data_IF_746167719047
#
_entry.id   IF_746167719047
#
_cell.length_a   1.000
_cell.length_b   1.000
_cell.length_c   1.000
_cell.angle_alpha   90.00
_cell.angle_beta   90.00
_cell.angle_gamma   90.00
#
_symmetry.space_group_name_H-M   'P 1'
#
loop_
_entity.id
_entity.type
_entity.pdbx_description
1 polymer ?
#
# COMPACT_ATOMS: atom_id res chain seq x y z
N UNK A 1 -48.17 -0.86 -22.17
CA UNK A 1 -48.05 -0.83 -20.46
C UNK A 1 -46.82 -1.95 -20.36
N UNK A 2 -46.59 -2.57 -21.19
CA UNK A 2 -45.41 -3.78 -21.44
C UNK A 2 -43.79 -3.35 -21.59
N UNK A 3 -44.09 -2.31 -22.61
CA UNK A 3 -42.85 -1.07 -23.16
C UNK A 3 -42.81 -0.26 -22.16
N UNK A 4 -43.53 0.14 -21.59
CA UNK A 4 -43.12 1.11 -20.35
C UNK A 4 -42.70 0.67 -19.39
N UNK A 5 -43.39 -0.65 -18.80
CA UNK A 5 -42.58 -1.68 -17.62
C UNK A 5 -41.11 -1.59 -18.05
N UNK A 6 -40.79 -2.49 -19.43
CA UNK A 6 -39.34 -2.54 -19.62
C UNK A 6 -38.68 -1.70 -19.48
N UNK A 7 -39.02 -0.66 -20.14
CA UNK A 7 -37.99 0.55 -20.00
C UNK A 7 -38.20 1.01 -18.69
N UNK A 8 -39.13 0.95 -17.44
CA UNK A 8 -38.64 1.16 -16.19
C UNK A 8 -37.76 0.10 -15.74
N UNK A 9 -37.76 -0.71 -15.79
CA UNK A 9 -36.72 -2.20 -15.34
C UNK A 9 -35.87 -1.48 -15.78
N UNK A 10 -35.26 -1.17 -17.20
CA UNK A 10 -33.98 -0.92 -17.56
C UNK A 10 -33.37 0.25 -16.89
N UNK A 11 -34.14 1.38 -16.88
CA UNK A 11 -33.54 2.59 -16.75
C UNK A 11 -33.10 2.46 -14.59
N UNK A 12 -34.25 1.96 -14.16
CA UNK A 12 -33.72 1.01 -12.95
C UNK A 12 -32.37 0.59 -12.49
N UNK A 13 -31.87 -0.80 -13.35
CA UNK A 13 -31.20 -1.66 -13.21
C UNK A 13 -29.63 -0.74 -13.72
N UNK A 14 -29.97 0.41 -14.54
CA UNK A 14 -28.81 1.64 -14.95
C UNK A 14 -28.65 1.82 -13.85
N UNK A 15 -29.64 2.66 -13.28
CA UNK A 15 -29.42 3.75 -12.53
C UNK A 15 -28.34 2.81 -11.00
N UNK A 16 -29.12 1.49 -10.54
CA UNK A 16 -28.60 0.86 -10.04
C UNK A 16 -26.92 0.49 -9.84
N UNK A 17 -26.64 0.19 -11.40
CA UNK A 17 -25.58 -0.16 -11.52
C UNK A 17 -24.43 1.38 -11.50
N UNK A 18 -25.12 2.58 -11.80
CA UNK A 18 -24.32 3.63 -11.17
C UNK A 18 -24.07 3.77 -10.21
N UNK A 19 -25.09 3.26 -9.18
CA UNK A 19 -24.89 3.71 -7.72
C UNK A 19 -24.07 2.88 -7.06
N UNK A 20 -23.56 1.64 -7.19
CA UNK A 20 -22.94 0.81 -7.34
C UNK A 20 -22.20 0.91 -7.58
N UNK A 21 -21.17 1.46 -8.76
CA UNK A 21 -19.83 2.07 -9.10
C UNK A 21 -19.65 2.79 -8.05
N UNK A 22 -20.44 4.00 -8.00
CA UNK A 22 -20.17 5.19 -6.77
C UNK A 22 -19.74 4.83 -5.60
N UNK A 23 -20.47 3.84 -5.15
CA UNK A 23 -20.43 3.51 -3.35
C UNK A 23 -18.85 2.91 -3.74
N UNK A 24 -18.20 1.93 -4.49
CA UNK A 24 -17.31 1.20 -4.68
C UNK A 24 -16.26 2.24 -4.81
N UNK A 25 -16.36 3.09 -5.79
CA UNK A 25 -15.49 3.93 -5.81
C UNK A 25 -15.08 4.59 -4.52
N UNK A 26 -16.13 4.92 -3.96
CA UNK A 26 -15.62 5.74 -2.79
C UNK A 26 -15.13 4.59 -1.28
N UNK A 27 -15.91 3.40 -1.37
CA UNK A 27 -15.33 2.37 -0.48
C UNK A 27 -13.49 2.32 -0.78
N UNK A 28 -13.10 1.89 -2.32
CA UNK A 28 -11.99 1.78 -2.52
C UNK A 28 -11.06 2.98 -2.69
N UNK A 29 -11.65 4.13 -2.31
CA UNK A 29 -10.65 5.78 -2.10
C UNK A 29 -10.63 5.60 -0.45
N UNK A 30 -11.47 4.99 0.17
CA UNK A 30 -11.13 4.71 2.05
C UNK A 30 -10.39 3.51 1.94
N UNK A 31 -9.98 2.59 1.26
CA UNK A 31 -9.43 1.48 1.26
C UNK A 31 -7.77 1.76 1.20
N UNK A 32 -7.87 2.59 -0.03
CA UNK A 32 -6.43 2.92 -0.28
C UNK A 32 -5.84 3.61 0.30
N UNK A 33 -6.86 4.99 0.78
CA UNK A 33 -6.52 5.67 2.01
C UNK A 33 -5.92 5.22 3.72
N UNK A 34 -6.56 4.12 3.94
CA UNK A 34 -6.21 3.30 4.68
C UNK A 34 -5.32 2.57 5.21
N UNK A 35 -4.43 1.95 3.56
CA UNK A 35 -3.55 1.26 3.64
C UNK A 35 -2.17 1.71 3.99
N UNK A 36 -1.09 1.50 4.30
CA UNK A 36 -0.18 2.28 4.48
C UNK A 36 0.80 2.00 3.40
N UNK A 37 1.94 3.03 2.44
CA UNK A 37 1.86 4.28 3.17
C UNK A 37 0.64 5.53 3.06
N UNK A 38 0.70 6.38 3.09
CA UNK A 38 0.14 7.57 2.51
C UNK A 38 0.53 8.08 1.42
N UNK A 39 2.25 8.51 1.50
CA UNK A 39 3.07 9.09 0.38
C UNK A 39 3.74 7.97 0.17
N UNK A 40 4.59 8.03 -0.91
CA UNK A 40 5.64 7.32 -1.43
C UNK A 40 6.86 7.96 -0.53
N UNK A 41 6.81 9.21 -0.40
CA UNK A 41 8.26 9.31 0.26
C UNK A 41 7.97 8.96 2.28
N UNK A 42 6.87 8.81 2.85
CA UNK A 42 6.59 8.01 4.01
C UNK A 42 6.70 6.31 3.82
N UNK A 43 6.27 6.14 2.51
CA UNK A 43 6.96 4.74 2.65
C UNK A 43 8.27 4.01 2.46
N UNK A 44 9.03 5.10 1.54
CA UNK A 44 10.67 5.17 1.72
C UNK A 44 11.30 5.55 2.95
N UNK A 45 10.93 6.35 3.60
CA UNK A 45 11.50 6.51 5.20
C UNK A 45 11.14 5.33 6.15
N UNK A 46 9.85 5.13 6.09
CA UNK A 46 9.46 3.69 6.94
C UNK A 46 10.28 2.49 6.54
N UNK A 47 10.74 2.04 5.09
CA UNK A 47 11.63 0.82 4.44
C UNK A 47 13.19 1.31 5.29
N UNK A 48 13.64 2.53 5.36
CA UNK A 48 14.67 2.80 5.52
C UNK A 48 15.14 2.98 7.06
N UNK A 49 13.77 3.07 7.55
CA UNK A 49 13.97 2.97 9.08
C UNK A 49 13.60 1.37 9.81
N UNK A 50 12.85 0.53 9.03
CA UNK A 50 13.24 -1.10 9.29
C UNK A 50 14.24 -1.13 8.71
N UNK A 51 15.03 -0.95 7.85
CA UNK A 51 16.29 -1.78 7.67
C UNK A 51 17.52 -1.51 8.32
N UNK A 52 17.17 0.15 9.19
CA UNK A 52 17.99 0.55 10.39
C UNK A 52 18.12 -0.68 11.44
N UNK A 53 17.01 -0.71 11.69
CA UNK A 53 16.86 -1.69 12.64
C UNK A 53 17.22 -2.77 12.87
N UNK A 54 17.30 -3.59 11.48
CA UNK A 54 17.60 -4.60 11.13
C UNK A 54 19.37 -4.73 10.86
N UNK A 55 20.00 -3.83 10.24
CA UNK A 55 21.41 -3.91 10.16
C UNK A 55 22.12 -2.56 10.44
N UNK A 56 22.76 -2.05 11.01
CA UNK A 56 23.58 -0.65 11.02
C UNK A 56 24.30 -0.58 9.07
N UNK A 57 24.06 0.63 8.95
CA UNK A 57 24.88 1.06 7.40
C UNK A 57 26.31 1.16 8.26
N UNK A 58 27.06 1.01 7.61
CA UNK A 58 28.87 0.94 7.95
C UNK A 58 29.32 2.30 6.77
N UNK A 59 28.83 3.61 7.54
CA UNK A 59 29.50 4.60 6.67
C UNK A 59 30.81 5.27 7.25
N UNK A 60 31.95 5.47 6.32
CA UNK A 60 33.34 5.59 6.70
C UNK A 60 33.57 6.93 6.95
N UNK A 61 32.59 7.34 6.66
CA UNK A 61 32.53 9.15 6.69
C UNK A 61 32.11 9.51 8.44
N UNK A 62 31.30 8.33 8.98
CA UNK A 62 30.72 8.78 10.53
C UNK A 62 31.39 7.33 11.66
N UNK A 63 32.48 6.92 11.02
CA UNK A 63 32.67 5.99 11.54
C UNK A 63 34.30 6.72 12.67
N UNK A 64 34.36 6.64 14.23
CA UNK A 64 35.03 7.81 14.77
C UNK A 64 36.55 7.10 14.61
N UNK A 65 36.60 5.58 14.87
CA UNK A 65 37.79 4.89 15.10
C UNK A 65 38.40 4.73 13.69
N UNK A 66 39.70 5.11 13.63
CA UNK A 66 40.04 5.39 12.24
C UNK A 66 40.69 4.51 11.45
N UNK A 67 40.79 3.60 12.49
CA UNK A 67 41.44 1.94 11.87
C UNK A 67 39.80 0.75 11.05
N UNK A 68 39.15 1.12 11.89
CA UNK A 68 37.62 0.31 11.55
C UNK A 68 37.22 1.49 10.20
N UNK A 69 37.06 2.81 10.28
CA UNK A 69 36.68 3.73 9.13
C UNK A 69 37.68 3.61 7.86
N UNK A 70 39.49 3.48 8.25
CA UNK A 70 39.89 2.75 7.15
C UNK A 70 39.32 1.17 6.24
N UNK A 71 39.41 0.40 7.08
CA UNK A 71 38.86 -0.96 6.80
C UNK A 71 37.67 -1.17 6.20
N UNK A 72 36.94 -0.44 6.21
CA UNK A 72 35.30 0.51 5.02
C UNK A 72 35.41 0.68 4.20
N UNK A 73 36.24 1.86 4.11
CA UNK A 73 36.89 2.19 2.73
C UNK A 73 37.81 1.37 1.60
N UNK A 74 38.48 -0.07 2.41
CA UNK A 74 38.60 -0.65 1.56
C UNK A 74 38.38 -1.72 1.34
N UNK A 75 37.02 -1.36 1.92
CA UNK A 75 36.19 -2.75 1.96
C UNK A 75 36.58 -4.20 2.41
N UNK A 76 37.17 -4.12 3.33
CA UNK A 76 38.46 -5.71 3.40
C UNK A 76 37.42 -5.98 4.90
N UNK A 77 36.61 -7.13 4.12
CA UNK A 77 35.38 -7.36 4.82
C UNK A 77 35.73 -8.83 5.52
N UNK A 78 36.84 -9.43 5.91
CA UNK A 78 37.85 -10.39 6.90
C UNK A 78 38.11 -9.51 8.13
N UNK A 79 39.02 -8.72 7.87
CA UNK A 79 39.46 -7.69 8.64
C UNK A 79 38.38 -6.29 9.74
N UNK A 80 37.46 -6.14 8.64
CA UNK A 80 36.33 -5.69 9.55
C UNK A 80 35.57 -6.32 10.40
N UNK A 81 35.13 -7.72 9.90
CA UNK A 81 34.70 -8.99 11.05
C UNK A 81 35.63 -9.38 12.22
N UNK A 82 37.39 -9.72 11.52
CA UNK A 82 38.05 -9.59 12.70
C UNK A 82 38.22 -8.51 13.64
N UNK A 83 38.22 -7.50 13.31
CA UNK A 83 37.99 -6.02 14.06
C UNK A 83 36.51 -5.96 15.28
N UNK A 84 35.58 -6.40 14.75
CA UNK A 84 34.59 -6.44 14.98
C UNK A 84 34.65 -7.29 16.46
N UNK A 85 34.90 -8.63 16.26
CA UNK A 85 35.44 -9.70 17.22
C UNK A 85 36.21 -9.54 18.31
N UNK A 86 37.23 -8.88 18.02
CA UNK A 86 38.41 -8.71 18.78
C UNK A 86 37.68 -7.49 19.52
N UNK A 87 37.11 -6.03 19.39
CA UNK A 87 37.20 -4.96 20.01
C UNK A 87 36.27 -5.27 21.23
N UNK A 88 36.52 -4.65 22.61
CA UNK A 88 35.93 -4.52 23.44
C UNK A 88 35.09 -3.63 23.81
N UNK A 89 33.69 -4.29 24.03
CA UNK A 89 32.62 -3.07 23.95
C UNK A 89 32.10 -2.16 22.67
N UNK A 90 31.19 -1.34 23.37
CA UNK A 90 31.32 -0.52 21.83
C UNK A 90 30.21 -0.73 20.78
N UNK A 91 29.74 0.36 19.88
CA UNK A 91 28.97 -0.22 18.79
C UNK A 91 29.59 -1.50 17.87
N UNK A 92 30.69 -1.51 17.76
CA UNK A 92 31.08 -2.88 16.62
C UNK A 92 31.65 -4.21 17.52
N UNK A 93 31.25 -4.22 18.81
CA UNK A 93 31.69 -5.54 19.69
C UNK A 93 30.47 -6.83 18.98
N UNK A 94 31.33 -7.43 18.85
CA UNK A 94 30.36 -8.71 18.35
C UNK A 94 29.57 -8.26 17.36
N UNK A 95 29.69 -7.57 16.40
CA UNK A 95 28.22 -7.38 15.07
C UNK A 95 28.80 -8.34 13.99
N UNK A 96 28.16 -8.90 13.94
CA UNK A 96 28.07 -9.57 12.09
C UNK A 96 27.55 -8.83 11.19
N UNK A 97 28.78 -8.50 10.47
CA UNK A 97 29.20 -8.17 9.26
C UNK A 97 28.15 -8.55 8.17
N UNK A 98 26.98 -8.63 7.58
CA UNK A 98 26.07 -8.91 6.60
C UNK A 98 26.77 -8.08 4.56
N UNK A 99 27.34 -9.23 4.22
CA UNK A 99 27.90 -9.03 3.18
C UNK A 99 27.13 -8.71 1.78
N UNK A 100 26.54 -9.03 1.49
CA UNK A 100 25.48 -9.29 -0.03
C UNK A 100 24.50 -8.94 0.73
N UNK A 101 23.75 -8.46 -0.07
CA UNK A 101 22.08 -7.74 -0.49
C UNK A 101 21.30 -9.25 0.17
N UNK A 102 21.57 -10.68 -0.09
CA UNK A 102 20.99 -11.52 0.08
C UNK A 102 21.06 -11.87 1.71
N UNK A 103 22.13 -11.52 1.69
CA UNK A 103 22.34 -11.81 3.66
C UNK A 103 21.42 -10.62 4.24
N UNK A 104 21.61 -9.69 3.66
CA UNK A 104 20.53 -8.44 4.50
C UNK A 104 19.08 -8.77 4.44
N UNK A 105 18.51 -9.34 3.27
CA UNK A 105 17.19 -9.98 2.80
C UNK A 105 17.00 -11.26 3.69
N UNK A 106 17.59 -11.85 3.77
CA UNK A 106 17.28 -13.65 5.34
C UNK A 106 16.91 -13.14 6.42
N UNK A 107 18.05 -11.67 7.15
CA UNK A 107 17.84 -11.17 8.52
C UNK A 107 16.88 -10.66 8.32
N UNK A 108 16.64 -9.67 7.09
CA UNK A 108 15.13 -8.91 7.44
C UNK A 108 13.64 -9.55 7.19
N UNK A 109 13.79 -10.96 6.21
CA UNK A 109 12.75 -11.63 6.58
C UNK A 109 12.80 -12.54 7.86
N UNK A 110 13.81 -13.06 8.28
CA UNK A 110 13.65 -13.41 9.65
C UNK A 110 13.45 -13.03 10.71
N UNK A 111 13.84 -11.66 10.99
CA UNK A 111 13.56 -10.25 11.78
C UNK A 111 12.16 -10.01 11.71
N UNK A 112 11.16 -10.07 10.57
CA UNK A 112 9.67 -9.50 10.52
C UNK A 112 8.87 -10.46 11.55
N UNK A 113 8.01 -9.62 11.69
CA UNK A 113 7.00 -10.37 12.67
C UNK A 113 5.91 -10.78 11.54
N UNK A 114 5.04 -11.33 12.25
CA UNK A 114 3.50 -11.73 11.57
C UNK A 114 3.01 -10.43 11.27
N UNK A 115 3.15 -9.54 11.73
CA UNK A 115 2.42 -7.93 11.60
C UNK A 115 3.48 -7.33 10.63
N UNK A 116 4.07 -7.82 10.04
CA UNK A 116 5.21 -6.71 9.20
C UNK A 116 6.02 -5.86 9.82
N UNK A 117 5.89 -5.68 11.11
CA UNK A 117 7.05 -5.10 11.95
C UNK A 117 8.66 -6.22 11.86
N UNK A 118 9.55 -4.90 12.04
CA UNK A 118 11.12 -5.42 11.72
C UNK A 118 11.26 -5.35 13.63
N UNK A 119 11.93 -6.17 13.76
CA UNK A 119 12.63 -6.33 15.43
C UNK A 119 14.03 -6.10 15.37
N UNK A 120 14.00 -5.27 16.13
CA UNK A 120 15.73 -4.42 16.59
C UNK A 120 16.73 -5.41 16.56
N UNK A 121 17.16 -5.29 15.62
CA UNK A 121 18.40 -6.54 15.59
C UNK A 121 20.19 -6.04 15.60
N UNK A 122 20.16 -5.60 16.73
CA UNK A 122 21.41 -4.58 16.72
C UNK A 122 22.71 -5.28 16.62
N UNK A 123 22.98 -6.56 16.42
CA UNK A 123 24.06 -7.49 16.45
C UNK A 123 24.32 -7.30 14.50
N UNK A 124 23.81 -6.74 13.69
CA UNK A 124 23.95 -6.69 12.65
C UNK A 124 24.33 -5.67 11.64
N UNK A 125 25.58 -5.36 10.98
CA UNK A 125 26.21 -4.68 10.26
C UNK A 125 25.88 -4.54 8.80
N UNK A 126 26.01 -3.33 8.02
CA UNK A 126 26.72 -3.72 6.17
C UNK A 126 27.03 -2.81 6.02
N UNK A 127 28.06 -2.86 5.39
CA UNK A 127 28.66 -1.62 4.01
C UNK A 127 27.52 -1.10 3.52
N UNK A 128 28.17 0.23 3.34
CA UNK A 128 27.04 1.39 2.88
C UNK A 128 26.77 0.82 1.92
N UNK A 129 27.14 0.36 0.66
CA UNK A 129 26.66 0.08 -0.83
C UNK A 129 26.09 -0.78 -0.39
N UNK A 130 25.96 -1.64 -0.04
CA UNK A 130 25.75 -3.03 0.07
C UNK A 130 23.97 -3.08 0.73
N UNK A 131 23.67 -2.47 1.63
CA UNK A 131 22.72 -1.61 2.64
C UNK A 131 22.13 -0.70 1.47
N UNK A 132 22.43 0.30 1.12
CA UNK A 132 22.14 1.55 -0.29
C UNK A 132 21.02 0.76 -0.67
N UNK A 133 22.11 -0.68 -1.74
CA UNK A 133 21.37 -1.29 -2.51
C UNK A 133 20.66 -2.16 -2.69
N UNK A 134 20.30 -2.97 -1.47
CA UNK A 134 19.26 -3.65 -0.88
C UNK A 134 17.70 -2.45 -0.52
N UNK A 135 18.24 -1.43 0.44
CA UNK A 135 17.31 -0.17 0.65
C UNK A 135 16.31 0.28 -0.79
N UNK A 136 16.99 0.40 -1.72
CA UNK A 136 16.18 0.89 -3.16
C UNK A 136 15.66 -0.25 -3.50
N UNK A 137 15.85 -1.89 -3.66
CA UNK A 137 15.60 -2.68 -3.83
C UNK A 137 13.62 -2.93 -3.55
N UNK A 138 13.73 -2.53 -1.98
CA UNK A 138 13.00 -2.49 -0.94
C UNK A 138 11.72 -1.05 -1.40
N UNK A 139 12.40 -0.08 -1.21
CA UNK A 139 11.80 1.09 -1.53
C UNK A 139 11.04 1.18 -3.19
N UNK A 140 11.45 0.31 -3.80
CA UNK A 140 10.67 0.28 -5.33
C UNK A 140 9.21 -0.50 -5.63
N UNK A 141 9.33 -1.58 -4.09
CA UNK A 141 7.95 -1.96 -4.10
C UNK A 141 7.11 -0.86 -2.99
N UNK A 142 7.50 0.32 -2.56
CA UNK A 142 6.61 0.78 -2.03
C UNK A 142 4.67 0.97 -2.44
N UNK A 143 4.10 0.76 -2.22
CA UNK A 143 2.74 1.10 -2.89
C UNK A 143 2.10 -0.04 -3.50
N UNK A 144 3.12 -1.56 -3.39
CA UNK A 144 2.82 -2.65 -3.95
C UNK A 144 2.08 -3.36 -3.55
N UNK A 145 1.49 -3.05 -2.31
CA UNK A 145 0.43 -3.65 -1.72
C UNK A 145 -1.14 -2.95 -1.63
N UNK A 146 -1.02 -1.16 -2.29
CA UNK A 146 -2.30 -0.77 -3.14
C UNK A 146 -2.47 -1.10 -4.63
N UNK A 147 -1.19 -1.67 -5.62
CA UNK A 147 -1.36 -2.11 -6.82
C UNK A 147 -2.53 -3.03 -6.81
N UNK A 148 -2.84 -4.28 -6.37
CA UNK A 148 -4.01 -5.25 -6.40
C UNK A 148 -5.12 -4.19 -5.87
N UNK A 149 -5.57 -3.27 -5.89
CA UNK A 149 -6.90 -2.06 -6.24
C UNK A 149 -7.20 -1.38 -7.41
N UNK A 150 -5.63 -1.71 -8.42
CA UNK A 150 -5.60 -0.69 -9.17
C UNK A 150 -6.95 -1.09 -10.65
N UNK A 151 -7.18 -2.12 -10.55
CA UNK A 151 -8.14 -2.98 -11.69
C UNK A 151 -9.50 -2.70 -11.60
N UNK A 152 -9.65 -2.65 -10.32
CA UNK A 152 -11.21 -2.31 -9.17
C UNK A 152 -10.89 -0.36 -9.18
N UNK A 153 -9.85 -0.13 -9.33
CA UNK A 153 -10.01 1.71 -9.01
C UNK A 153 -10.58 2.33 -10.46
N UNK A 154 -9.75 1.38 -11.72
CA UNK A 154 -9.85 1.45 -13.05
C UNK A 154 -11.46 1.34 -13.42
N UNK A 155 -11.82 0.13 -13.34
CA UNK A 155 -13.24 0.08 -13.36
C UNK A 155 -14.42 0.62 -12.60
N UNK A 156 -14.40 1.80 -11.54
CA UNK A 156 -14.84 2.94 -11.24
C UNK A 156 -14.23 4.33 -11.13
N UNK A 157 -12.94 4.42 -12.43
CA UNK A 157 -12.98 5.65 -12.73
C UNK A 157 -12.18 6.69 -11.56
N UNK A 158 -11.65 5.85 -10.47
CA UNK A 158 -10.69 6.50 -9.50
C UNK A 158 -9.35 6.16 -9.66
N UNK A 159 -8.57 7.56 -10.06
CA UNK A 159 -7.34 7.82 -9.90
C UNK A 159 -6.76 7.46 -9.02
N UNK A 160 -5.14 6.91 -8.70
CA UNK A 160 -4.72 6.51 -8.10
C UNK A 160 -2.88 6.89 -8.03
N UNK A 161 -2.59 7.36 -7.08
CA UNK A 161 -1.40 7.89 -7.23
C UNK A 161 0.00 7.51 -7.68
N UNK A 162 1.05 7.71 -8.18
CA UNK A 162 1.36 7.45 -9.53
C UNK A 162 2.76 6.59 -8.98
N UNK A 163 3.29 6.40 -7.46
CA UNK A 163 3.72 5.36 -7.11
C UNK A 163 3.13 4.18 -6.63
N UNK A 164 1.86 3.93 -6.46
CA UNK A 164 1.02 2.76 -6.95
C UNK A 164 0.64 2.45 -8.47
N UNK A 165 0.13 3.07 -9.34
CA UNK A 165 0.14 2.58 -10.49
C UNK A 165 1.32 2.08 -11.83
N UNK A 166 2.77 2.47 -11.23
CA UNK A 166 3.27 2.11 -11.22
C UNK A 166 3.68 0.99 -11.22
N UNK A 167 3.09 0.44 -10.47
CA UNK A 167 2.92 -1.50 -10.53
C UNK A 167 2.12 -2.46 -11.11
N UNK A 168 1.24 -1.51 -12.59
CA UNK A 168 0.17 -2.17 -12.84
C UNK A 168 0.15 -3.21 -13.66
N UNK A 169 1.79 -3.66 -14.20
CA UNK A 169 2.04 -5.00 -14.91
C UNK A 169 2.07 -5.90 -14.12
N UNK A 170 2.33 -5.99 -12.50
CA UNK A 170 2.30 -7.27 -11.87
C UNK A 170 0.93 -6.73 -10.42
N UNK A 171 0.11 -6.31 -10.78
CA UNK A 171 -0.73 -5.86 -9.96
C UNK A 171 -1.51 -7.41 -9.70
N UNK A 172 -1.45 -8.00 -8.41
CA UNK A 172 -2.29 -8.77 -8.15
C UNK A 172 -4.16 -8.47 -7.77
N UNK A 173 -4.26 -7.96 -8.45
CA UNK A 173 -5.82 -7.67 -8.40
C UNK A 173 -7.43 -8.18 -9.58
N UNK A 174 -8.38 -8.26 -8.76
CA UNK A 174 -9.42 -8.73 -9.73
C UNK A 174 -10.60 -7.42 -9.79
N UNK A 175 -11.11 -6.97 -10.67
CA UNK A 175 -12.71 -6.50 -10.63
C UNK A 175 -13.79 -6.87 -11.43
N UNK A 176 -14.79 -7.06 -10.79
CA UNK A 176 -15.84 -7.57 -11.59
C UNK A 176 -16.93 -6.46 -11.56
N UNK A 177 -17.19 -6.10 -12.98
CA UNK A 177 -18.34 -5.20 -13.21
C UNK A 177 -20.00 -5.85 -12.72
N UNK A 178 -20.53 -4.78 -12.59
CA UNK A 178 -22.03 -5.21 -12.05
C UNK A 178 -22.40 -5.65 -13.82
N UNK A 179 -23.63 -6.44 -13.90
CA UNK A 179 -24.24 -6.68 -14.84
C UNK A 179 -25.93 -6.02 -14.79
N UNK A 180 -26.87 -5.48 -15.97
CA UNK A 180 -28.50 -5.76 -15.58
C UNK A 180 -29.02 -7.11 -15.23
N UNK A 181 -28.30 -8.41 -15.06
CA UNK A 181 -28.52 -9.70 -14.75
C UNK A 181 -27.90 -9.93 -13.28
N UNK A 182 -27.05 -9.06 -12.97
CA UNK A 182 -26.30 -9.30 -11.76
C UNK A 182 -25.80 -8.13 -10.94
N UNK A 183 -26.35 -7.03 -10.08
CA UNK A 183 -26.15 -6.17 -9.60
C UNK A 183 -25.24 -6.50 -8.38
N UNK A 184 -24.05 -7.12 -8.85
CA UNK A 184 -23.11 -7.54 -7.94
C UNK A 184 -21.79 -7.01 -8.79
N UNK A 185 -20.99 -5.89 -7.30
CA UNK A 185 -19.82 -5.56 -7.67
C UNK A 185 -18.69 -6.40 -6.66
N UNK A 186 -17.70 -6.94 -7.27
CA UNK A 186 -16.35 -7.41 -6.75
C UNK A 186 -14.96 -6.53 -6.91
N UNK A 187 -14.67 -6.75 -5.83
CA UNK A 187 -12.91 -5.78 -6.07
C UNK A 187 -12.12 -7.31 -4.74
N UNK A 188 -11.26 -7.73 -5.51
CA UNK A 188 -10.32 -8.60 -4.66
C UNK A 188 -8.79 -7.58 -5.06
N UNK A 189 -8.08 -7.58 -4.00
CA UNK A 189 -6.95 -7.75 -3.66
C UNK A 189 -5.80 -8.88 -3.73
N UNK A 190 -5.40 -9.51 -4.01
CA UNK A 190 -4.27 -10.82 -4.16
C UNK A 190 -2.64 -10.49 -3.54
N UNK A 191 -2.20 -8.73 -3.51
CA UNK A 191 -1.28 -8.48 -2.99
C UNK A 191 -0.91 -9.07 -1.51
N UNK A 192 -0.18 -10.73 -1.78
CA UNK A 192 0.17 -11.41 -0.39
C UNK A 192 0.69 -10.02 0.66
N UNK A 193 0.32 -10.53 1.73
CA UNK A 193 1.27 -9.98 3.18
C UNK A 193 0.98 -8.47 3.13
N UNK A 194 -0.38 -7.74 3.33
CA UNK A 194 -1.05 -6.40 3.72
C UNK A 194 -0.82 -6.62 4.95
N UNK A 195 0.03 -6.18 6.07
CA UNK A 195 -0.19 -6.13 7.39
C UNK A 195 -1.73 -5.40 7.86
N UNK A 196 -2.65 -6.01 8.34
CA UNK A 196 -3.48 -5.51 9.07
C UNK A 196 -4.77 -5.57 7.44
N UNK A 197 -4.66 -6.26 6.72
CA UNK A 197 -5.57 -5.93 5.78
C UNK A 197 -7.05 -6.27 5.94
N UNK A 198 -7.75 -7.07 6.51
CA UNK A 198 -9.02 -7.12 7.27
C UNK A 198 -9.28 -6.00 7.63
N UNK A 199 -8.24 -5.23 9.19
CA UNK A 199 -9.23 -3.95 9.84
C UNK A 199 -8.72 -2.72 8.54
N UNK A 200 -8.22 -3.28 7.55
CA UNK A 200 -8.17 -1.85 7.01
C UNK A 200 -9.81 -1.81 5.93
N UNK A 201 -9.91 -3.44 5.44
CA UNK A 201 -11.21 -3.39 4.87
C UNK A 201 -12.38 -3.08 5.59
N UNK A 202 -12.15 -3.87 7.01
CA UNK A 202 -13.63 -3.52 8.32
C UNK A 202 -13.54 -1.83 8.33
N UNK A 203 -12.76 -1.35 8.47
CA UNK A 203 -12.52 0.33 9.04
C UNK A 203 -12.87 1.09 7.70
N UNK A 204 -12.79 1.03 6.44
CA UNK A 204 -13.30 1.53 5.37
C UNK A 204 -14.93 0.84 5.17
N UNK A 205 -15.01 -0.25 4.96
CA UNK A 205 -16.62 -0.77 4.81
C UNK A 205 -17.26 0.15 6.29
N UNK A 206 -16.85 0.10 7.48
CA UNK A 206 -17.65 0.99 8.46
C UNK A 206 -17.71 2.09 8.42
N UNK A 207 -16.56 2.67 7.79
CA UNK A 207 -16.84 4.55 7.74
C UNK A 207 -17.93 5.06 6.31
N UNK A 208 -18.10 3.48 5.15
CA UNK A 208 -18.98 4.00 4.37
C UNK A 208 -20.53 3.59 4.58
N UNK A 209 -20.58 2.48 5.73
CA UNK A 209 -22.49 2.34 6.34
C UNK A 209 -22.45 3.15 7.21
N UNK A 210 -21.51 3.51 8.01
CA UNK A 210 -21.66 5.03 8.71
C UNK A 210 -22.33 6.13 7.63
N UNK A 211 -21.89 5.87 6.63
CA UNK A 211 -21.94 7.40 5.98
C UNK A 211 -23.29 7.45 5.21
N UNK A 212 -23.56 6.61 4.36
CA UNK A 212 -25.19 5.44 4.32
C UNK A 212 -25.92 5.86 5.25
N UNK A 213 -25.71 5.66 6.50
CA UNK A 213 -27.27 5.29 7.40
C UNK A 213 -26.88 7.08 7.56
N UNK A 214 -26.06 7.74 8.06
CA UNK A 214 -26.34 10.04 8.10
C UNK A 214 -27.03 10.11 7.17
N UNK A 215 -26.88 9.68 5.81
CA UNK A 215 -26.87 10.06 4.38
C UNK A 215 -28.89 9.79 4.43
N UNK A 216 -29.14 8.85 4.84
CA UNK A 216 -30.46 8.42 4.99
C UNK A 216 -31.83 8.99 6.19
N UNK A 217 -30.67 9.25 6.96
CA UNK A 217 -31.27 9.92 8.11
C UNK A 217 -31.55 11.30 8.32
N UNK A 218 -30.34 11.90 7.32
CA UNK A 218 -30.89 13.25 6.57
C UNK A 218 -31.77 13.36 5.61
N UNK A 219 -32.11 12.39 4.45
CA UNK A 219 -33.23 13.06 3.70
C UNK A 219 -34.57 12.26 4.18
N UNK A 220 -34.60 11.47 5.38
CA UNK A 220 -35.62 11.06 5.69
C UNK A 220 -36.70 12.19 6.98
N UNK A 221 -35.34 13.18 7.24
CA UNK A 221 -35.85 13.97 7.97
C UNK A 221 -35.95 15.74 6.91
N UNK A 222 -36.12 15.20 5.44
CA UNK A 222 -36.61 16.19 4.68
C UNK A 222 -35.22 17.14 4.26
N UNK A 223 -33.71 16.80 4.20
CA UNK A 223 -32.74 17.23 4.15
C UNK A 223 -32.35 16.80 2.68
N UNK A 224 -32.07 17.82 2.15
CA UNK A 224 -31.15 17.74 0.81
C UNK A 224 -30.14 16.60 0.32
N UNK A 225 -29.99 15.88 -0.45
CA UNK A 225 -28.76 15.01 -0.52
C UNK A 225 -27.54 15.65 -0.61
N UNK A 226 -26.34 15.45 0.16
CA UNK A 226 -25.00 15.95 -0.01
C UNK A 226 -24.34 15.57 -1.17
N UNK A 227 -24.60 14.62 -0.75
CA UNK A 227 -23.96 14.02 -2.54
C UNK A 227 -24.83 14.58 -3.86
N UNK A 228 -24.38 15.30 -4.74
CA UNK A 228 -25.01 16.07 -5.70
C UNK A 228 -26.00 15.16 -6.65
N UNK A 229 -26.81 15.86 -6.67
CA UNK A 229 -28.19 15.46 -7.08
C UNK A 229 -27.97 14.32 -8.44
N UNK A 230 -27.85 13.29 -8.66
CA UNK A 230 -28.25 12.27 -9.56
C UNK A 230 -29.49 12.91 -10.58
N UNK A 231 -29.34 14.44 -10.93
CA UNK A 231 -29.95 14.62 -11.91
C UNK A 231 -29.55 14.51 -13.54
N UNK A 232 -29.78 12.51 -14.06
CA UNK A 232 -30.00 12.53 -15.38
C UNK A 232 -30.17 13.75 -15.84
N UNK A 233 -29.94 14.62 -16.64
CA UNK A 233 -29.96 15.39 -18.12
C UNK A 233 -31.19 14.37 -18.55
N UNK A 234 -32.47 14.29 -18.50
CA UNK A 234 -33.31 13.61 -19.41
C UNK A 234 -33.59 14.96 -19.91
N UNK A 235 -32.96 15.62 -20.72
CA UNK A 235 -33.38 16.42 -21.90
C UNK A 235 -33.16 15.87 -23.19
N UNK A 236 -34.24 15.29 -23.54
CA UNK A 236 -33.93 15.17 -25.07
C UNK A 236 -35.65 14.45 -25.41
N UNK A 237 -36.31 15.87 -25.16
CA UNK A 237 -38.12 15.48 -25.85
C UNK A 237 -37.59 15.69 -27.37
N UNK A 238 -38.14 14.65 -28.59
CA UNK A 238 -38.02 15.42 -30.12
C UNK A 238 -38.82 16.39 -29.69
N UNK A 239 -38.48 17.36 -30.46
CA UNK A 239 -39.68 18.43 -31.16
C UNK A 239 -40.02 17.87 -32.61
N UNK A 240 -41.30 17.64 -32.40
CA UNK A 240 -41.96 17.10 -33.72
C UNK A 240 -41.70 18.10 -34.82
#
# INVERSE_FOLDING_TARGET
>A
YRNALNQFVTQLNADGQLLLKEEMRLLLRDVVSFTPPKTQAQGRKAVEGDLRRNAAPLDAQKIKIPRMAELVRKRDVEAIQKFADNIKGGFFHRRRLLQTTEDIRAEHRRNRTRYGRVRSDKNNMALLSVWRKYTREVQDRVGFAKAGWIRAAEGVGLKLPNFVTRHAGNAPGQYIAPTPQKLVIESINRSSKIPNYDRTVAAATKRRVNSIKSELARLLKGGKSRRGSFAGTATGAPSS
#
